data_IF_548360535208
#
_entry.id   IF_548360535208
#
_cell.length_a   1.000
_cell.length_b   1.000
_cell.length_c   1.000
_cell.angle_alpha   90.00
_cell.angle_beta   90.00
_cell.angle_gamma   90.00
#
_symmetry.space_group_name_H-M   'P 1'
#
loop_
_entity.id
_entity.type
_entity.pdbx_description
1 polymer ?
#
# COMPACT_ATOMS: atom_id res chain seq x y z
N UNK A 1 27.50 17.93 18.84
CA UNK A 1 27.90 16.53 18.82
C UNK A 1 27.02 16.22 18.13
N UNK A 2 27.65 15.09 17.10
CA UNK A 2 27.03 14.01 16.21
C UNK A 2 26.17 14.68 15.66
N UNK A 3 25.73 14.43 14.30
CA UNK A 3 26.55 13.74 13.24
C UNK A 3 25.77 14.10 11.82
N UNK A 4 26.19 14.19 10.63
CA UNK A 4 25.94 14.22 9.41
C UNK A 4 25.03 13.16 8.54
N UNK A 5 24.55 14.31 7.68
CA UNK A 5 23.43 13.78 6.00
C UNK A 5 23.86 12.32 5.90
N UNK A 6 23.07 11.96 4.70
CA UNK A 6 23.31 11.96 3.46
C UNK A 6 22.44 12.28 2.87
N UNK A 7 22.55 13.68 2.06
CA UNK A 7 22.41 13.49 0.30
C UNK A 7 21.45 13.17 -0.34
N UNK A 8 20.46 13.79 -0.49
CA UNK A 8 19.53 13.90 -1.69
C UNK A 8 20.58 14.41 -3.23
N UNK A 9 20.73 13.51 -3.95
CA UNK A 9 21.60 13.90 -5.11
C UNK A 9 21.09 14.62 -6.06
N UNK A 10 21.31 16.08 -6.17
CA UNK A 10 21.03 17.08 -6.80
C UNK A 10 20.89 16.89 -8.37
N UNK A 11 20.96 16.83 -9.34
CA UNK A 11 21.10 16.80 -10.69
C UNK A 11 20.09 17.43 -10.89
N UNK A 12 20.16 18.61 -11.35
CA UNK A 12 19.73 19.62 -12.34
C UNK A 12 20.29 20.94 -12.36
N UNK A 13 20.96 21.12 -13.48
CA UNK A 13 21.62 22.33 -13.72
C UNK A 13 20.76 23.53 -14.00
N UNK A 14 21.31 24.62 -13.83
CA UNK A 14 20.62 26.31 -14.33
C UNK A 14 20.64 26.79 -13.24
N UNK A 15 21.31 28.46 -13.39
CA UNK A 15 21.29 29.17 -12.47
C UNK A 15 20.48 30.11 -12.51
N UNK A 16 19.93 31.18 -11.55
CA UNK A 16 20.09 32.54 -11.47
C UNK A 16 18.81 32.56 -12.40
N UNK A 17 17.33 33.12 -11.39
CA UNK A 17 17.28 34.41 -10.91
C UNK A 17 15.91 34.73 -9.82
N UNK A 18 16.57 35.83 -9.28
CA UNK A 18 15.66 35.99 -7.92
C UNK A 18 14.35 36.84 -8.82
N UNK A 19 13.22 36.66 -8.08
CA UNK A 19 12.02 37.62 -7.28
C UNK A 19 11.19 37.42 -6.70
N UNK A 20 10.89 38.15 -5.94
CA UNK A 20 9.68 38.49 -4.95
C UNK A 20 8.48 38.24 -5.86
N UNK A 21 7.33 37.80 -5.20
CA UNK A 21 6.37 38.42 -4.22
C UNK A 21 5.20 37.30 -4.47
N UNK A 22 4.80 37.57 -3.03
CA UNK A 22 3.22 37.31 -2.77
C UNK A 22 2.22 36.48 -3.64
N UNK A 23 1.60 35.64 -2.50
CA UNK A 23 0.15 35.38 -2.22
C UNK A 23 -0.52 34.71 -3.69
N UNK A 24 -1.21 33.47 -2.93
CA UNK A 24 -2.73 33.02 -3.34
C UNK A 24 -2.50 31.70 -2.20
N UNK A 25 -3.83 31.91 -1.44
CA UNK A 25 -3.95 30.75 -0.45
C UNK A 25 -4.52 29.34 -1.29
N UNK A 26 -3.38 27.93 -1.41
CA UNK A 26 -4.22 26.81 -1.17
C UNK A 26 -3.69 26.27 -0.59
N UNK A 27 -3.94 25.44 0.52
CA UNK A 27 -3.53 24.22 1.02
C UNK A 27 -3.23 23.45 -0.21
N UNK A 28 -2.19 23.29 -0.19
CA UNK A 28 -1.55 22.04 -1.58
C UNK A 28 -2.66 20.71 -0.45
N UNK A 29 -3.51 20.60 -0.20
CA UNK A 29 -3.55 19.09 -0.09
C UNK A 29 -3.20 18.13 -0.68
N UNK A 30 -2.16 17.53 -0.13
CA UNK A 30 -1.55 16.51 -0.54
C UNK A 30 -2.69 15.78 -0.87
N UNK A 31 -3.15 15.46 -2.22
CA UNK A 31 -4.47 14.66 -2.50
C UNK A 31 -3.89 13.41 -2.15
N UNK A 32 -4.23 12.53 -1.00
CA UNK A 32 -4.07 11.17 -0.67
C UNK A 32 -4.93 10.54 -1.83
N UNK A 33 -4.07 10.60 -3.09
CA UNK A 33 -5.03 9.37 -3.84
C UNK A 33 -5.96 8.54 -3.17
N UNK A 34 -6.80 8.29 -3.02
CA UNK A 34 -7.31 7.10 -2.49
C UNK A 34 -6.99 5.72 -3.41
N UNK A 35 -5.68 5.27 -2.86
CA UNK A 35 -5.11 4.36 -3.78
C UNK A 35 -6.16 3.08 -3.32
N UNK A 36 -6.81 2.52 -4.69
CA UNK A 36 -8.07 1.26 -5.33
C UNK A 36 -6.94 0.53 -4.13
N UNK A 37 -7.05 -0.19 -3.14
CA UNK A 37 -6.16 -1.27 -2.49
C UNK A 37 -6.82 -2.79 -3.55
N UNK A 38 -7.30 -2.64 -4.42
CA UNK A 38 -7.51 -3.66 -5.52
C UNK A 38 -8.13 -5.15 -4.47
N UNK A 39 -8.67 -5.22 -3.33
CA UNK A 39 -9.28 -6.03 -2.52
C UNK A 39 -10.52 -5.34 -1.96
N UNK A 40 -11.79 -6.65 -2.41
CA UNK A 40 -13.03 -5.81 -2.15
C UNK A 40 -12.94 -6.06 -0.35
N UNK A 41 -13.95 -4.77 -0.12
CA UNK A 41 -14.24 -4.36 1.48
C UNK A 41 -12.64 -4.00 2.13
N UNK A 42 -11.68 -4.08 1.89
CA UNK A 42 -10.68 -3.20 2.21
C UNK A 42 -10.05 -1.54 1.56
N UNK A 43 -9.69 -1.27 2.56
CA UNK A 43 -9.49 0.66 2.49
C UNK A 43 -8.27 0.93 3.01
N UNK A 44 -6.99 2.02 2.51
CA UNK A 44 -5.92 2.54 2.83
C UNK A 44 -6.92 3.40 4.11
N UNK A 45 -6.09 3.16 5.26
CA UNK A 45 -6.38 3.74 6.56
C UNK A 45 -7.23 2.37 7.26
N UNK A 46 -7.68 1.18 6.76
CA UNK A 46 -8.39 0.68 7.96
C UNK A 46 -7.69 0.29 9.01
N UNK A 47 -7.63 -0.32 10.21
CA UNK A 47 -6.85 -1.38 11.12
C UNK A 47 -6.91 -2.43 10.79
N UNK A 48 -5.71 -3.23 11.23
CA UNK A 48 -4.90 -4.15 10.72
C UNK A 48 -6.20 -5.31 11.20
N UNK A 49 -7.28 -5.30 12.36
CA UNK A 49 -8.23 -6.67 12.94
C UNK A 49 -9.11 -6.22 11.82
N UNK A 50 -9.90 -4.83 11.33
CA UNK A 50 -10.40 -4.89 10.00
C UNK A 50 -10.21 -5.46 8.85
N UNK A 51 -9.00 -5.29 8.59
CA UNK A 51 -8.71 -5.75 7.28
C UNK A 51 -8.35 -7.40 7.44
N UNK A 52 -7.97 -7.88 8.42
CA UNK A 52 -7.78 -9.42 8.45
C UNK A 52 -9.02 -10.06 9.04
N UNK A 53 -10.05 -9.48 9.36
CA UNK A 53 -11.44 -10.00 9.05
C UNK A 53 -12.12 -10.11 8.25
N UNK A 54 -11.99 -9.22 7.08
CA UNK A 54 -12.01 -8.95 6.02
C UNK A 54 -11.56 -9.99 4.86
N UNK A 55 -10.09 -10.22 4.78
CA UNK A 55 -9.38 -10.76 3.76
C UNK A 55 -9.84 -12.28 4.37
N UNK A 56 -9.81 -12.92 5.67
CA UNK A 56 -10.01 -14.50 6.02
C UNK A 56 -11.10 -14.66 5.65
N UNK A 57 -11.72 -14.54 5.24
CA UNK A 57 -13.41 -14.51 4.46
C UNK A 57 -12.83 -15.22 3.06
N UNK A 58 -12.30 -14.86 2.10
CA UNK A 58 -12.17 -15.16 0.90
C UNK A 58 -10.62 -15.45 0.16
N UNK A 59 -9.92 -15.29 1.39
CA UNK A 59 -8.43 -15.49 1.21
C UNK A 59 -7.69 -16.57 2.31
N UNK A 60 -7.01 -17.27 2.06
CA UNK A 60 -5.91 -18.21 2.88
C UNK A 60 -4.79 -17.26 3.11
N UNK A 61 -5.09 -16.74 4.59
CA UNK A 61 -3.68 -16.05 5.65
C UNK A 61 -2.57 -17.00 5.59
N UNK A 62 -1.35 -16.17 4.92
CA UNK A 62 -0.29 -17.43 5.46
C UNK A 62 0.68 -16.73 6.27
N UNK A 63 0.55 -15.45 6.69
CA UNK A 63 1.63 -15.05 7.24
C UNK A 63 0.46 -13.71 8.17
N UNK A 64 0.83 -13.31 9.16
CA UNK A 64 0.85 -12.41 10.11
C UNK A 64 2.12 -11.95 11.13
N UNK A 65 1.95 -10.51 10.92
CA UNK A 65 2.49 -9.66 11.59
C UNK A 65 2.26 -8.47 12.31
N UNK A 66 1.52 -8.64 13.82
CA UNK A 66 0.40 -7.97 14.33
C UNK A 66 1.32 -6.44 13.86
N UNK A 67 -0.13 -5.41 13.69
CA UNK A 67 0.01 -3.95 12.92
C UNK A 67 1.25 -3.82 12.23
N UNK A 68 1.79 -4.74 11.44
CA UNK A 68 2.96 -4.31 10.62
C UNK A 68 2.45 -5.12 9.42
N UNK A 69 2.16 -6.09 8.92
CA UNK A 69 1.80 -6.32 7.71
C UNK A 69 0.78 -8.41 7.92
N UNK A 70 0.40 -8.06 6.46
CA UNK A 70 -0.57 -9.64 6.61
C UNK A 70 -0.02 -10.00 5.01
N UNK A 71 0.28 -11.41 5.09
CA UNK A 71 0.13 -12.20 3.59
C UNK A 71 -0.71 -12.81 3.53
N UNK A 72 -1.42 -12.97 2.37
CA UNK A 72 -2.48 -13.58 2.07
C UNK A 72 -3.02 -14.12 0.60
N UNK A 73 -2.94 -14.95 0.41
CA UNK A 73 -3.04 -15.82 -0.82
C UNK A 73 -4.57 -16.24 -1.16
N UNK A 74 -5.11 -15.32 -2.66
CA UNK A 74 -6.25 -16.29 -2.42
C UNK A 74 -6.76 -15.30 -4.27
N UNK A 75 -7.39 -15.65 -4.92
CA UNK A 75 -8.10 -15.12 -6.46
C UNK A 75 -8.43 -13.67 -6.12
N UNK A 76 -8.04 -12.82 -7.01
CA UNK A 76 -7.74 -11.07 -7.11
C UNK A 76 -8.98 -11.33 -8.28
N UNK A 77 -10.37 -10.18 -8.08
CA UNK A 77 -11.11 -9.73 -9.07
C UNK A 77 -10.20 -8.86 -9.14
N UNK A 78 -9.07 -8.02 -9.28
CA UNK A 78 -8.40 -6.89 -10.19
C UNK A 78 -8.12 -7.54 -11.26
N UNK A 79 -7.19 -8.72 -11.19
CA UNK A 79 -6.56 -9.63 -11.99
C UNK A 79 -6.68 -10.48 -12.55
N UNK A 80 -8.19 -10.90 -12.31
CA UNK A 80 -8.82 -12.03 -12.49
C UNK A 80 -7.83 -13.09 -12.71
N UNK A 81 -6.83 -13.49 -11.74
CA UNK A 81 -6.23 -14.85 -11.35
C UNK A 81 -5.82 -15.09 -9.89
N UNK A 82 -4.50 -16.04 -9.02
CA UNK A 82 -4.86 -16.27 -8.18
C UNK A 82 -3.09 -15.33 -7.88
N UNK A 83 -3.36 -14.56 -6.96
CA UNK A 83 -2.58 -13.79 -6.81
C UNK A 83 -1.71 -14.11 -4.80
N UNK A 84 -0.17 -13.45 -4.62
CA UNK A 84 0.07 -13.36 -3.31
C UNK A 84 -0.62 -12.04 -2.78
N UNK A 85 -1.21 -11.51 -2.33
CA UNK A 85 -1.20 -10.16 -1.67
C UNK A 85 -0.86 -9.70 -0.42
N UNK A 86 -0.53 -8.63 -0.70
CA UNK A 86 0.62 -8.11 0.96
C UNK A 86 -0.22 -7.00 1.43
N UNK A 87 -0.18 -6.45 2.91
CA UNK A 87 -1.33 -6.18 3.32
C UNK A 87 -0.30 -5.11 4.50
N UNK A 88 0.15 -3.93 4.23
CA UNK A 88 1.10 -3.49 4.97
C UNK A 88 0.25 -2.09 5.96
N UNK A 89 1.11 -1.83 6.93
CA UNK A 89 0.25 -1.15 7.87
C UNK A 89 1.37 -0.39 8.78
N UNK A 90 1.04 0.49 8.92
CA UNK A 90 1.70 1.95 9.39
C UNK A 90 1.13 2.33 11.01
N UNK A 91 1.62 1.19 11.94
CA UNK A 91 0.91 1.65 13.22
C UNK A 91 -0.82 2.23 13.15
N UNK A 92 -0.77 3.77 13.59
CA UNK A 92 -2.13 4.22 14.44
C UNK A 92 -2.93 4.61 12.86
N UNK A 93 -1.73 5.28 11.96
CA UNK A 93 -2.30 5.13 10.35
C UNK A 93 -3.11 3.93 9.42
N UNK A 94 -3.27 2.69 10.02
CA UNK A 94 -3.28 1.64 9.52
C UNK A 94 -2.71 1.42 8.48
N UNK A 95 -3.81 0.57 6.96
CA UNK A 95 -3.25 0.45 5.80
C UNK A 95 -2.71 1.55 5.55
N UNK A 96 -1.48 0.95 4.72
CA UNK A 96 -0.84 1.91 4.13
C UNK A 96 -0.75 2.09 2.73
N UNK A 97 -0.24 0.37 2.02
CA UNK A 97 0.22 -0.34 1.15
C UNK A 97 -0.80 -1.30 0.94
N UNK A 98 -0.98 -1.61 -0.40
CA UNK A 98 -1.44 -2.93 -0.72
C UNK A 98 -0.44 -3.46 -1.94
N UNK A 99 0.08 -4.92 -2.00
CA UNK A 99 1.03 -4.94 -3.36
C UNK A 99 0.61 -6.69 -3.94
N UNK A 100 0.67 -7.00 -4.79
CA UNK A 100 0.37 -7.90 -5.59
C UNK A 100 1.38 -8.92 -6.36
N UNK A 101 1.67 -10.04 -5.91
CA UNK A 101 2.67 -10.52 -7.17
C UNK A 101 1.54 -12.26 -7.37
N UNK A 102 2.26 -12.39 -8.59
CA UNK A 102 1.75 -13.68 -9.36
C UNK A 102 2.05 -14.90 -8.01
N UNK A 103 1.47 -16.04 -8.35
CA UNK A 103 1.19 -16.96 -7.34
C UNK A 103 1.14 -18.53 -8.43
N UNK A 104 1.84 -18.40 -9.14
CA UNK A 104 2.26 -19.67 -10.27
C UNK A 104 2.06 -21.22 -9.65
N UNK A 105 2.40 -21.18 -8.27
CA UNK A 105 2.19 -22.17 -7.48
C UNK A 105 0.54 -22.66 -6.99
N UNK A 106 -0.52 -21.57 -7.79
CA UNK A 106 -2.14 -21.50 -7.24
C UNK A 106 -2.71 -21.50 -8.21
N UNK A 107 -3.14 -22.27 -8.59
CA UNK A 107 -4.92 -22.22 -9.54
C UNK A 107 -5.97 -22.29 -9.23
N UNK A 108 -6.94 -21.32 -9.91
CA UNK A 108 -8.55 -21.27 -9.58
C UNK A 108 -9.31 -22.57 -9.15
N UNK A 109 -8.81 -23.57 -9.90
CA UNK A 109 -9.03 -25.01 -9.87
C UNK A 109 -8.86 -25.82 -8.56
N UNK A 110 -7.12 -25.23 -7.72
CA UNK A 110 -6.56 -26.16 -6.78
C UNK A 110 -5.91 -24.90 -6.11
N UNK A 111 -6.30 -24.92 -5.03
CA UNK A 111 -5.33 -24.16 -3.42
C UNK A 111 -5.62 -22.78 -3.73
N UNK A 112 -6.63 -21.99 -4.15
CA UNK A 112 -6.57 -20.65 -4.93
C UNK A 112 -7.98 -20.51 -4.24
N UNK A 113 -8.02 -19.92 -2.91
CA UNK A 113 -9.48 -19.39 -2.09
C UNK A 113 -10.40 -18.41 -3.25
N UNK A 114 -11.46 -19.17 -3.18
CA UNK A 114 -12.36 -18.07 -4.22
C UNK A 114 -13.25 -17.38 -3.06
N UNK A 115 -13.94 -15.99 -3.05
CA UNK A 115 -15.52 -15.15 -2.06
C UNK A 115 -16.40 -16.48 -2.62
#
# INVERSE_FOLDING_TARGET
MNGTHPTCNTLAHGGRMAALMLAMLGLGGCASSMTVTGEPGVKMGDSYDQVLAVISRSNTVTKTVKDQGIRAEGYSAMFKDCRTKYFIFLGADGLQQTSYEPAPQLSPAQNCRQP
#
